data_IF_299427869407
#
_entry.id   IF_299427869407
#
_cell.length_a   1.000
_cell.length_b   1.000
_cell.length_c   1.000
_cell.angle_alpha   90.00
_cell.angle_beta   90.00
_cell.angle_gamma   90.00
#
_symmetry.space_group_name_H-M   'P 1'
#
loop_
_entity.id
_entity.type
_entity.pdbx_description
1 polymer ?
#
# COMPACT_ATOMS: atom_id res chain seq x y z
N UNK A 1 -0.57 -22.57 8.28
CA UNK A 1 -1.54 -22.09 7.93
C UNK A 1 -2.75 -23.44 7.75
N UNK A 2 -2.08 -25.02 7.09
CA UNK A 2 -3.08 -26.10 7.26
C UNK A 2 -3.74 -26.04 8.57
N UNK A 3 -5.14 -26.16 8.80
CA UNK A 3 -5.75 -26.54 10.06
C UNK A 3 -6.08 -25.13 10.86
N UNK A 4 -6.28 -24.35 9.98
CA UNK A 4 -6.17 -23.23 10.95
C UNK A 4 -7.88 -22.60 10.37
N UNK A 5 -8.64 -22.96 11.23
CA UNK A 5 -10.15 -22.29 10.69
C UNK A 5 -10.22 -20.76 10.96
N UNK A 6 -11.39 -20.26 10.34
CA UNK A 6 -11.41 -19.17 9.48
C UNK A 6 -12.85 -18.86 10.51
N UNK A 7 -13.45 -17.72 10.67
CA UNK A 7 -14.92 -17.46 10.90
C UNK A 7 -15.71 -15.93 9.66
N UNK A 8 -16.50 -16.08 9.54
CA UNK A 8 -17.26 -15.02 8.63
C UNK A 8 -17.73 -16.06 7.66
N UNK A 9 -16.96 -15.16 6.03
CA UNK A 9 -17.36 -15.79 4.74
C UNK A 9 -16.37 -17.22 4.27
N UNK A 10 -15.58 -17.07 4.99
CA UNK A 10 -14.33 -18.11 4.48
C UNK A 10 -14.96 -19.61 4.93
N UNK A 11 -14.51 -20.35 3.66
CA UNK A 11 -15.49 -22.20 3.38
C UNK A 11 -14.14 -22.74 3.88
N UNK A 12 -12.62 -22.60 4.16
CA UNK A 12 -12.02 -23.18 4.31
C UNK A 12 -10.94 -22.63 5.13
N UNK A 13 -10.21 -23.89 4.77
CA UNK A 13 -8.86 -23.25 5.96
C UNK A 13 -8.02 -22.38 5.68
N UNK A 14 -7.19 -21.48 6.27
CA UNK A 14 -6.07 -20.59 5.92
C UNK A 14 -5.56 -20.93 4.86
N UNK A 15 -4.92 -22.30 4.47
CA UNK A 15 -3.89 -22.75 3.59
C UNK A 15 -4.99 -23.13 2.24
N UNK A 16 -6.14 -24.03 2.21
CA UNK A 16 -6.88 -24.09 1.44
C UNK A 16 -7.60 -23.24 0.64
N UNK A 17 -7.94 -21.77 1.87
CA UNK A 17 -8.60 -20.68 1.29
C UNK A 17 -7.25 -19.76 0.20
N UNK A 18 -6.37 -20.02 0.52
CA UNK A 18 -4.55 -19.36 -0.62
C UNK A 18 -4.35 -20.35 -1.57
N UNK A 19 -4.62 -21.55 -1.78
CA UNK A 19 -4.54 -21.97 -3.20
C UNK A 19 -5.92 -21.71 -3.69
N UNK A 20 -7.36 -21.77 -3.05
CA UNK A 20 -8.34 -21.25 -4.00
C UNK A 20 -8.22 -19.77 -4.84
N UNK A 21 -7.65 -19.03 -3.75
CA UNK A 21 -7.11 -17.69 -4.19
C UNK A 21 -6.03 -17.44 -5.25
N UNK A 22 -5.28 -18.71 -5.33
CA UNK A 22 -4.22 -18.65 -6.36
C UNK A 22 -4.65 -19.24 -7.59
N UNK A 23 -5.58 -19.96 -7.55
CA UNK A 23 -6.32 -20.45 -8.98
C UNK A 23 -7.54 -18.96 -9.21
N UNK A 24 -7.84 -18.39 -8.67
CA UNK A 24 -8.85 -17.14 -9.14
C UNK A 24 -7.82 -15.89 -9.28
N UNK A 25 -6.78 -16.20 -9.10
CA UNK A 25 -5.54 -14.80 -9.57
C UNK A 25 -5.72 -14.28 -10.57
N UNK A 26 -6.31 -13.38 -11.34
CA UNK A 26 -6.60 -12.49 -12.74
C UNK A 26 -5.33 -12.96 -13.44
N UNK A 27 -3.82 -13.09 -13.01
CA UNK A 27 -2.51 -13.11 -13.64
C UNK A 27 -1.80 -14.21 -12.96
N UNK A 28 -1.02 -14.20 -14.44
CA UNK A 28 0.22 -14.89 -14.10
C UNK A 28 1.25 -13.67 -13.70
N UNK A 29 1.35 -12.50 -13.45
CA UNK A 29 2.32 -11.51 -12.82
C UNK A 29 2.66 -12.11 -11.25
N UNK A 30 4.04 -12.43 -11.12
CA UNK A 30 4.68 -13.52 -10.34
C UNK A 30 4.64 -12.46 -8.94
N UNK A 31 4.81 -10.99 -8.90
CA UNK A 31 4.72 -10.64 -7.52
C UNK A 31 3.13 -10.13 -7.25
N UNK A 32 2.37 -10.49 -7.36
CA UNK A 32 0.56 -10.56 -7.68
C UNK A 32 0.52 -11.94 -6.94
N UNK A 33 1.18 -13.16 -7.77
CA UNK A 33 0.79 -14.24 -7.31
C UNK A 33 1.55 -14.93 -6.03
N UNK A 34 3.06 -14.16 -5.82
CA UNK A 34 3.53 -14.36 -4.28
C UNK A 34 2.70 -13.83 -3.10
N UNK A 35 2.05 -12.90 -3.83
CA UNK A 35 1.31 -11.50 -2.44
C UNK A 35 -0.01 -12.29 -2.27
N UNK A 36 -0.94 -12.88 -3.35
CA UNK A 36 -1.55 -13.67 -3.19
C UNK A 36 -1.38 -14.96 -2.36
N UNK A 37 -0.15 -15.95 -2.74
CA UNK A 37 0.26 -16.97 -1.84
C UNK A 37 0.13 -16.76 -0.41
N UNK A 38 0.87 -15.41 0.04
CA UNK A 38 1.20 -15.20 1.35
C UNK A 38 0.36 -14.15 1.98
N UNK A 39 -0.39 -13.78 1.63
CA UNK A 39 -1.50 -13.17 1.62
C UNK A 39 -2.06 -12.68 3.40
N UNK A 40 -2.58 -14.36 3.62
CA UNK A 40 -2.50 -14.31 4.98
C UNK A 40 -1.56 -15.34 5.85
N UNK A 41 -0.66 -15.25 5.55
CA UNK A 41 0.96 -16.16 5.79
C UNK A 41 0.66 -15.88 7.82
N UNK A 42 0.61 -14.59 7.89
CA UNK A 42 -0.16 -13.79 9.37
C UNK A 42 -0.81 -14.08 10.37
N UNK A 43 -2.02 -14.95 9.46
CA UNK A 43 -3.16 -15.24 10.55
C UNK A 43 -2.87 -16.65 11.46
N UNK A 44 -1.64 -17.16 11.38
CA UNK A 44 -1.17 -18.67 12.52
C UNK A 44 -0.83 -17.84 13.24
N UNK A 45 0.41 -16.58 13.18
CA UNK A 45 1.06 -16.57 14.99
C UNK A 45 0.19 -15.54 15.27
N UNK A 46 -1.21 -14.66 14.98
CA UNK A 46 -1.90 -14.11 15.25
C UNK A 46 -3.48 -14.62 15.65
N UNK A 47 -2.99 -15.61 15.32
CA UNK A 47 -4.89 -16.32 15.96
C UNK A 47 -4.86 -16.20 17.44
N UNK A 48 -6.47 -15.59 17.76
CA UNK A 48 -6.73 -15.95 18.87
C UNK A 48 -8.45 -16.18 18.85
N UNK A 49 -8.75 -17.24 19.99
CA UNK A 49 -10.55 -17.10 19.77
C UNK A 49 -10.95 -16.54 20.94
N UNK A 50 -12.00 -15.86 20.56
CA UNK A 50 -12.80 -14.28 21.35
C UNK A 50 -13.40 -15.24 22.10
N UNK A 51 -14.34 -14.35 23.14
CA UNK A 51 -15.18 -15.18 24.52
C UNK A 51 -16.48 -15.77 23.85
N UNK A 52 -16.82 -15.07 22.66
CA UNK A 52 -18.15 -15.67 21.40
C UNK A 52 -17.30 -16.77 20.85
N UNK A 53 -16.46 -17.38 20.76
CA UNK A 53 -16.06 -18.59 20.75
C UNK A 53 -15.38 -18.22 18.71
N UNK A 54 -15.61 -17.08 18.06
CA UNK A 54 -15.04 -16.73 16.95
C UNK A 54 -13.41 -16.87 16.79
N UNK A 55 -13.19 -17.09 16.01
CA UNK A 55 -11.60 -17.38 15.41
C UNK A 55 -11.05 -15.68 15.03
N UNK A 56 -10.31 -15.08 15.74
CA UNK A 56 -9.55 -13.53 15.49
C UNK A 56 -8.14 -13.89 14.95
N UNK A 57 -8.36 -12.87 14.33
CA UNK A 57 -5.77 -12.57 13.40
C UNK A 57 -6.25 -11.14 13.23
N UNK A 58 -5.96 -10.45 14.73
CA UNK A 58 -5.75 -9.69 14.83
C UNK A 58 -4.46 -9.09 14.25
N UNK A 59 -3.82 -7.96 13.49
CA UNK A 59 -2.94 -7.38 13.05
C UNK A 59 -1.96 -8.02 11.97
N UNK A 60 -2.87 -9.58 11.62
CA UNK A 60 -1.99 -10.91 10.53
C UNK A 60 -1.78 -9.78 9.30
N UNK A 61 -1.89 -8.66 8.67
CA UNK A 61 -1.33 -7.74 7.56
C UNK A 61 -0.17 -8.03 7.96
N UNK A 62 0.41 -6.94 8.95
CA UNK A 62 1.66 -6.24 9.40
C UNK A 62 2.33 -7.80 9.86
N UNK A 63 1.81 -8.78 10.60
CA UNK A 63 2.59 -9.60 10.71
C UNK A 63 3.14 -10.56 9.73
N UNK A 64 1.99 -10.26 8.57
CA UNK A 64 2.22 -11.23 7.57
C UNK A 64 3.14 -10.73 6.54
N UNK A 65 3.23 -9.28 6.36
CA UNK A 65 4.51 -8.61 5.89
C UNK A 65 5.96 -8.74 5.93
N UNK A 66 5.95 -8.48 7.59
CA UNK A 66 7.32 -9.04 7.56
C UNK A 66 7.68 -10.07 7.56
N UNK A 67 7.23 -11.46 7.69
CA UNK A 67 7.11 -12.96 6.99
C UNK A 67 7.27 -12.93 6.11
N UNK A 68 6.80 -12.23 5.18
CA UNK A 68 6.82 -12.07 3.93
C UNK A 68 8.21 -11.86 3.09
N UNK A 69 8.57 -10.68 3.98
CA UNK A 69 9.99 -10.10 3.76
C UNK A 69 10.72 -11.12 3.95
N UNK A 70 11.32 -12.03 5.28
CA UNK A 70 11.65 -13.17 5.65
C UNK A 70 12.12 -14.00 4.62
N UNK A 71 10.70 -14.54 4.02
CA UNK A 71 10.74 -15.97 3.50
C UNK A 71 11.11 -15.56 2.26
N UNK A 72 10.80 -14.30 1.46
CA UNK A 72 11.42 -14.21 0.33
C UNK A 72 12.64 -13.57 -0.15
N UNK A 73 13.34 -13.15 1.46
CA UNK A 73 14.84 -12.71 1.40
C UNK A 73 15.53 -14.02 1.57
N UNK A 74 15.20 -14.91 2.05
CA UNK A 74 15.70 -16.32 2.62
C UNK A 74 15.40 -17.23 1.23
N UNK A 75 14.68 -16.77 0.34
CA UNK A 75 14.76 -17.62 -1.20
C UNK A 75 15.32 -16.78 -2.38
N UNK A 76 16.17 -15.74 -1.92
CA UNK A 76 17.23 -14.90 -2.28
C UNK A 76 16.37 -13.99 -3.82
N UNK A 77 14.93 -13.74 -3.68
CA UNK A 77 14.36 -12.60 -4.46
C UNK A 77 15.31 -11.19 -4.64
N UNK A 78 15.16 -10.44 -5.80
CA UNK A 78 15.36 -9.39 -4.94
C UNK A 78 14.70 -8.21 -4.29
N UNK A 79 15.45 -7.25 -4.14
CA UNK A 79 15.35 -6.39 -2.99
C UNK A 79 13.78 -5.63 -3.31
N UNK A 80 13.56 -4.84 -4.09
CA UNK A 80 12.59 -4.43 -5.01
C UNK A 80 11.20 -5.71 -5.10
N UNK A 81 11.35 -7.04 -5.50
CA UNK A 81 10.42 -8.08 -5.47
C UNK A 81 10.36 -8.38 -3.90
N UNK A 82 10.73 -8.28 -3.17
CA UNK A 82 10.55 -8.73 -1.50
C UNK A 82 9.49 -7.44 -0.90
N UNK A 83 10.49 -5.84 -0.94
CA UNK A 83 9.31 -4.77 -0.98
C UNK A 83 7.77 -4.67 -1.59
N UNK A 84 7.93 -5.21 -3.10
CA UNK A 84 6.46 -5.14 -3.61
C UNK A 84 5.66 -5.97 -2.89
N UNK A 85 5.83 -7.18 -2.90
CA UNK A 85 5.32 -8.38 -2.34
C UNK A 85 4.91 -8.14 -0.75
N UNK A 86 5.65 -7.91 0.14
CA UNK A 86 5.69 -7.34 1.19
C UNK A 86 4.76 -6.14 1.31
N UNK A 87 4.42 -5.01 0.73
CA UNK A 87 3.84 -3.92 0.75
C UNK A 87 2.23 -4.74 0.06
N UNK A 88 1.95 -5.28 -0.94
CA UNK A 88 0.50 -6.22 -1.27
C UNK A 88 -0.13 -6.54 -0.09
N UNK A 89 0.88 -7.61 0.65
CA UNK A 89 0.73 -8.51 2.12
C UNK A 89 0.38 -7.51 2.71
N UNK A 90 0.68 -6.45 3.48
CA UNK A 90 0.57 -5.39 4.15
C UNK A 90 -0.75 -4.93 3.64
N UNK A 91 -1.23 -4.51 2.85
CA UNK A 91 -2.33 -3.83 1.98
C UNK A 91 -3.40 -5.10 1.54
N UNK A 92 -3.39 -6.33 1.84
CA UNK A 92 -4.43 -7.05 1.01
C UNK A 92 -6.16 -6.55 1.51
N UNK A 93 -6.08 -6.30 3.20
CA UNK A 93 -7.50 -5.96 3.14
C UNK A 93 -7.94 -4.79 2.97
N UNK A 94 -7.35 -3.90 2.52
CA UNK A 94 -8.05 -2.58 2.20
C UNK A 94 -8.87 -2.83 1.09
N UNK A 95 -8.90 -2.83 0.17
CA UNK A 95 -9.91 -2.94 -0.71
C UNK A 95 -10.85 -3.70 -0.41
N UNK A 96 -10.51 -4.67 0.49
CA UNK A 96 -11.84 -5.73 0.81
C UNK A 96 -12.83 -5.48 1.69
N UNK A 97 -11.99 -4.42 2.28
CA UNK A 97 -13.38 -3.60 3.41
C UNK A 97 -13.25 -2.49 2.96
N UNK A 98 -13.19 -1.99 2.04
CA UNK A 98 -13.48 -0.61 1.53
C UNK A 98 -15.11 -1.03 1.11
N UNK A 99 -15.71 0.16 1.28
CA UNK A 99 -17.25 0.34 1.44
C UNK A 99 -17.31 1.91 0.74
N UNK A 100 -18.19 1.80 -0.41
CA UNK A 100 -18.11 3.03 -1.31
C UNK A 100 -19.00 4.38 0.03
N UNK A 101 -19.83 3.90 0.53
CA UNK A 101 -20.63 5.05 1.29
C UNK A 101 -19.92 5.68 2.70
N UNK A 102 -18.96 4.70 3.42
CA UNK A 102 -18.25 5.02 4.12
C UNK A 102 -16.76 5.07 4.51
N UNK A 103 -16.27 5.07 3.03
CA UNK A 103 -14.88 5.89 3.04
C UNK A 103 -14.79 6.80 2.04
N UNK A 104 -14.80 7.80 2.94
CA UNK A 104 -14.31 8.75 1.56
C UNK A 104 -13.45 9.24 0.92
N UNK A 105 -12.97 10.39 0.05
CA UNK A 105 -12.13 10.62 -1.43
C UNK A 105 -10.82 10.66 -0.38
N UNK A 106 -10.80 10.83 0.45
CA UNK A 106 -9.56 11.20 1.68
C UNK A 106 -8.75 9.75 1.91
N UNK A 107 -9.65 8.75 2.23
CA UNK A 107 -9.52 7.63 2.79
C UNK A 107 -8.94 6.97 1.74
N UNK A 108 -9.56 7.46 0.86
CA UNK A 108 -9.07 6.30 -1.17
C UNK A 108 -7.93 6.92 -1.86
N UNK A 109 -7.51 8.57 -1.45
CA UNK A 109 -6.26 8.91 -1.61
C UNK A 109 -5.24 8.30 -1.08
N UNK A 110 -5.14 7.96 1.08
CA UNK A 110 -3.81 7.35 1.39
C UNK A 110 -4.04 6.19 1.04
N UNK A 111 -5.06 5.09 0.55
CA UNK A 111 -4.43 4.02 -0.37
C UNK A 111 -3.92 3.88 -2.02
N UNK A 112 -4.28 4.77 -2.44
CA UNK A 112 -3.45 5.19 -3.75
C UNK A 112 -2.21 5.68 -3.45
N UNK A 113 -1.99 6.54 -2.75
CA UNK A 113 -0.29 6.66 -2.12
C UNK A 113 0.32 5.65 -1.23
N UNK A 114 -0.06 5.11 -0.67
CA UNK A 114 -0.07 3.65 -0.01
C UNK A 114 0.67 2.55 -0.79
N UNK A 115 -0.59 2.22 -1.37
CA UNK A 115 -0.15 1.39 -3.05
C UNK A 115 1.11 1.43 -3.91
N UNK A 116 0.46 2.92 -4.63
CA UNK A 116 1.74 3.56 -5.13
C UNK A 116 1.76 3.14 -7.06
N UNK A 117 2.75 2.59 -7.47
CA UNK A 117 2.93 1.64 -8.12
C UNK A 117 2.24 0.36 -8.64
N UNK A 118 1.75 -0.08 -6.95
CA UNK A 118 1.14 -1.44 -7.17
C UNK A 118 -0.61 -1.18 -7.09
N UNK A 119 -1.25 -0.33 -7.26
CA UNK A 119 -2.19 -0.36 -6.95
C UNK A 119 -3.16 -1.45 -8.21
N UNK A 120 -2.71 -1.44 -9.06
CA UNK A 120 -3.29 -2.24 -9.97
C UNK A 120 -3.52 -4.24 -9.48
N UNK A 121 -1.95 -4.39 -8.90
CA UNK A 121 -1.41 -6.08 -8.16
C UNK A 121 -2.67 -5.94 -6.87
N UNK A 122 -2.56 -4.64 -6.28
CA UNK A 122 -3.37 -5.09 -4.94
C UNK A 122 -4.69 -5.52 -5.21
N UNK A 123 -5.79 -4.96 -5.84
CA UNK A 123 -6.64 -5.08 -6.55
C UNK A 123 -6.93 -6.24 -7.14
N UNK A 124 -6.11 -6.37 -7.67
CA UNK A 124 -5.85 -8.17 -8.23
C UNK A 124 -5.63 -9.45 -6.90
N UNK A 125 -5.40 -8.76 -6.19
CA UNK A 125 -4.89 -9.73 -5.12
C UNK A 125 -6.38 -9.92 -4.18
N UNK A 126 -6.84 -8.73 -3.58
CA UNK A 126 -7.85 -8.57 -3.22
C UNK A 126 -9.01 -8.93 -3.86
N UNK A 127 -9.30 -9.33 -5.45
CA UNK A 127 -10.40 -9.98 -6.16
C UNK A 127 -9.97 -11.35 -5.94
N UNK A 128 -8.96 -11.96 -6.43
CA UNK A 128 -8.35 -13.46 -5.74
C UNK A 128 -8.85 -14.06 -4.66
N UNK A 129 -9.07 -13.01 -3.55
CA UNK A 129 -8.92 -13.35 -1.83
C UNK A 129 -10.35 -13.59 -2.12
N UNK A 130 -11.11 -12.23 -2.31
CA UNK A 130 -12.94 -12.39 -2.41
C UNK A 130 -13.29 -13.39 -3.25
N UNK A 131 -12.97 -14.02 -4.32
CA UNK A 131 -13.62 -14.60 -4.78
C UNK A 131 -13.16 -16.08 -4.25
N UNK A 132 -12.30 -16.46 -3.82
CA UNK A 132 -11.94 -17.59 -2.90
C UNK A 132 -13.04 -17.82 -1.73
N UNK A 133 -14.17 -16.76 -1.43
CA UNK A 133 -14.39 -17.09 -0.04
C UNK A 133 -16.09 -17.29 -0.48
N UNK A 134 -17.13 -17.33 0.56
CA UNK A 134 -18.43 -17.05 -0.24
C UNK A 134 -19.11 -15.58 -0.07
N UNK A 135 -18.00 -14.49 -0.09
CA UNK A 135 -18.49 -13.22 -0.03
C UNK A 135 -19.30 -12.60 -1.49
N UNK A 136 -20.41 -11.75 -1.12
CA UNK A 136 -21.62 -12.05 -2.27
C UNK A 136 -20.99 -11.33 -3.66
N UNK A 137 -19.68 -10.75 -3.57
CA UNK A 137 -19.12 -10.34 -5.31
C UNK A 137 -18.53 -9.10 -4.74
N UNK A 138 -18.33 -8.67 -5.96
CA UNK A 138 -16.07 -7.91 -6.44
C UNK A 138 -16.73 -6.64 -6.74
N UNK A 139 -18.30 -6.19 -6.60
CA UNK A 139 -18.61 -4.74 -6.93
C UNK A 139 -17.96 -3.93 -5.99
N UNK A 140 -17.77 -3.48 -5.03
CA UNK A 140 -17.18 -2.57 -4.29
C UNK A 140 -15.71 -2.38 -4.62
N UNK A 141 -14.95 -3.66 -4.91
CA UNK A 141 -13.60 -3.32 -5.65
C UNK A 141 -13.29 -2.77 -7.10
N UNK A 142 -14.23 -3.01 -7.42
CA UNK A 142 -14.74 -2.45 -9.25
C UNK A 142 -14.80 -1.05 -8.73
N UNK A 143 -15.68 -0.71 -8.06
CA UNK A 143 -16.13 0.65 -7.68
C UNK A 143 -14.87 1.69 -7.21
N UNK A 144 -13.75 1.43 -6.21
CA UNK A 144 -12.75 1.42 -5.80
C UNK A 144 -11.63 1.55 -7.17
N UNK A 145 -12.05 0.81 -7.83
CA UNK A 145 -10.86 0.65 -8.79
C UNK A 145 -10.59 2.14 -9.47
N UNK A 146 -12.31 2.20 -10.10
CA UNK A 146 -12.94 3.48 -10.77
C UNK A 146 -12.49 4.50 -9.80
N UNK A 147 -12.83 4.53 -8.71
CA UNK A 147 -12.40 6.20 -7.69
C UNK A 147 -11.39 6.49 -7.86
N UNK A 148 -10.20 5.20 -7.48
CA UNK A 148 -8.76 5.71 -7.22
C UNK A 148 -8.19 6.26 -8.56
N UNK A 149 -9.15 5.63 -9.75
CA UNK A 149 -8.09 6.00 -11.13
C UNK A 149 -8.65 7.86 -11.47
N UNK A 150 -10.36 7.80 -10.95
CA UNK A 150 -10.82 9.11 -10.93
C UNK A 150 -9.58 10.21 -10.26
N UNK A 151 -9.40 9.89 -8.87
CA UNK A 151 -8.62 10.60 -7.95
C UNK A 151 -6.99 10.82 -8.31
N UNK A 152 -6.88 9.71 -9.22
CA UNK A 152 -4.94 9.71 -9.33
C UNK A 152 -5.00 10.34 -10.86
N UNK A 153 -5.97 10.73 -11.43
CA UNK A 153 -6.18 11.13 -12.84
C UNK A 153 -4.72 12.11 -12.75
N UNK A 154 -3.86 11.75 -13.64
CA UNK A 154 -2.49 12.77 -14.11
C UNK A 154 -1.47 12.52 -12.83
N UNK A 155 -1.44 10.92 -12.50
CA UNK A 155 -0.47 10.86 -11.02
C UNK A 155 -0.30 11.68 -10.19
N UNK A 156 -1.44 12.95 -9.54
CA UNK A 156 -1.01 13.36 -8.67
C UNK A 156 -0.76 13.29 -7.22
N UNK A 157 -1.59 11.90 -7.01
CA UNK A 157 -1.52 11.34 -5.63
C UNK A 157 -0.38 10.03 -5.20
N UNK A 158 -0.58 9.24 -6.64
CA UNK A 158 0.51 8.42 -6.36
C UNK A 158 2.07 8.55 -7.09
N UNK A 159 1.84 9.55 -7.70
CA UNK A 159 3.46 9.89 -7.87
C UNK A 159 3.82 11.39 -7.84
N UNK A 160 3.78 11.91 -6.52
CA UNK A 160 3.55 13.27 -6.10
C UNK A 160 5.09 14.18 -6.44
N UNK A 161 4.76 14.68 -7.53
CA UNK A 161 6.07 15.70 -7.90
C UNK A 161 6.50 16.94 -6.94
N UNK A 162 7.75 16.70 -6.70
CA UNK A 162 8.30 17.70 -5.93
C UNK A 162 7.42 19.14 -6.22
N UNK A 163 6.86 20.09 -5.44
CA UNK A 163 6.43 21.35 -5.42
C UNK A 163 7.63 22.63 -5.99
N UNK A 164 8.38 22.11 -5.87
CA UNK A 164 9.74 22.96 -6.60
C UNK A 164 10.72 22.27 -7.06
N UNK A 165 10.85 23.24 -8.61
CA UNK A 165 12.51 22.27 -9.15
C UNK A 165 13.68 22.29 -8.57
N UNK A 166 14.56 21.39 -8.85
CA UNK A 166 16.21 21.87 -8.62
C UNK A 166 17.08 23.25 -8.69
N UNK A 167 16.21 24.12 -9.72
CA UNK A 167 16.56 25.19 -10.18
C UNK A 167 16.68 26.08 -8.79
N UNK A 168 15.03 26.30 -8.26
CA UNK A 168 14.07 27.01 -7.25
C UNK A 168 15.44 26.70 -5.86
N UNK A 169 15.21 25.20 -5.90
CA UNK A 169 15.82 24.64 -4.25
C UNK A 169 16.86 25.20 -4.47
N UNK A 170 17.63 25.33 -5.22
CA UNK A 170 19.34 25.59 -5.56
C UNK A 170 19.49 27.40 -5.00
N UNK A 171 18.87 28.09 -6.15
CA UNK A 171 18.15 29.59 -5.70
C UNK A 171 18.10 29.96 -3.70
N UNK A 172 17.08 28.93 -3.54
CA UNK A 172 16.52 29.60 -2.34
C UNK A 172 18.04 28.98 -1.38
N UNK A 173 18.80 27.82 -1.84
CA UNK A 173 19.83 27.64 -1.05
C UNK A 173 21.21 27.88 -1.08
N UNK A 174 20.82 29.11 -2.17
CA UNK A 174 22.68 29.72 -2.61
C UNK A 174 23.51 28.79 -2.88
N UNK A 175 22.93 27.64 -3.47
CA UNK A 175 24.20 26.47 -3.55
C UNK A 175 23.58 25.57 -4.91
N UNK A 176 25.40 25.37 -4.97
CA UNK A 176 25.40 24.48 -6.81
C UNK A 176 24.40 23.26 -6.52
N UNK A 177 24.34 22.66 -7.69
CA UNK A 177 24.15 21.31 -7.45
C UNK A 177 24.48 19.89 -6.90
N UNK A 178 24.09 19.01 -6.20
CA UNK A 178 24.25 18.14 -5.34
C UNK A 178 23.01 17.26 -4.86
N UNK A 179 23.28 15.99 -4.39
CA UNK A 179 22.56 15.38 -3.30
C UNK A 179 21.53 16.26 -2.69
N UNK A 180 22.34 16.84 -2.43
CA UNK A 180 21.20 17.83 -1.27
C UNK A 180 19.79 17.93 -2.22
N UNK A 181 19.74 18.57 -3.14
CA UNK A 181 18.78 19.12 -4.06
C UNK A 181 17.77 17.85 -3.63
N UNK A 182 18.28 16.38 -4.20
CA UNK A 182 17.49 15.22 -4.06
C UNK A 182 16.69 15.46 -3.01
N UNK A 183 17.56 15.15 -1.74
CA UNK A 183 16.59 15.36 -0.22
C UNK A 183 15.68 16.13 0.26
N UNK A 184 16.02 17.20 -0.24
CA UNK A 184 14.95 18.61 -0.02
C UNK A 184 13.69 18.36 -0.94
N UNK A 185 13.98 17.89 -2.35
CA UNK A 185 12.98 17.51 -3.03
C UNK A 185 11.83 16.47 -2.50
N UNK A 186 12.56 14.95 -1.68
CA UNK A 186 12.13 14.24 -0.69
C UNK A 186 11.15 14.91 0.31
N UNK A 187 12.20 15.48 1.41
CA UNK A 187 11.35 16.08 2.12
C UNK A 187 9.80 17.14 1.92
N UNK A 188 10.35 18.05 0.79
CA UNK A 188 9.08 18.55 0.47
C UNK A 188 7.70 17.90 -0.01
N UNK A 189 8.24 16.84 -0.67
CA UNK A 189 6.86 15.72 -0.81
C UNK A 189 6.42 14.87 0.31
N UNK A 190 7.31 14.85 1.21
CA UNK A 190 6.86 14.12 2.34
C UNK A 190 5.77 15.25 3.03
N UNK A 191 6.42 16.84 3.16
CA UNK A 191 5.35 17.55 3.61
C UNK A 191 4.12 17.95 3.19
N UNK A 192 4.02 17.54 1.72
CA UNK A 192 2.84 17.64 1.26
C UNK A 192 1.72 16.82 0.88
N UNK A 193 2.92 15.87 1.34
CA UNK A 193 2.28 14.01 1.87
C UNK A 193 1.00 14.17 3.12
N UNK A 194 1.53 14.57 3.84
CA UNK A 194 1.28 14.76 4.99
C UNK A 194 0.21 15.88 4.95
N UNK A 195 -0.13 16.98 4.45
CA UNK A 195 -0.64 17.88 4.01
C UNK A 195 -0.27 19.16 4.79
N UNK A 196 1.08 19.52 5.21
CA UNK A 196 1.41 20.50 5.61
C UNK A 196 1.24 21.68 4.39
N UNK A 197 0.71 21.87 3.23
CA UNK A 197 0.73 22.21 2.17
C UNK A 197 0.14 21.45 1.12
N UNK A 198 -0.97 22.45 0.30
CA UNK A 198 -1.25 21.63 -0.88
C UNK A 198 -0.46 20.95 -2.27
N UNK A 199 -1.04 20.28 -2.79
CA UNK A 199 -0.30 19.85 -3.79
C UNK A 199 -0.38 20.92 -5.14
N UNK A 200 0.85 21.37 -5.87
CA UNK A 200 0.94 22.21 -6.60
C UNK A 200 0.87 23.51 -6.46
N UNK A 201 0.76 23.70 -5.22
CA UNK A 201 1.32 25.06 -4.05
C UNK A 201 3.08 25.04 -4.12
N UNK A 202 3.43 25.74 -5.02
CA UNK A 202 4.65 26.16 -5.40
C UNK A 202 5.18 27.27 -4.04
N UNK A 203 4.35 28.40 -3.86
CA UNK A 203 4.27 29.47 -3.05
C UNK A 203 4.44 28.89 -1.71
N UNK A 204 3.32 28.02 -1.35
CA UNK A 204 3.71 27.10 0.16
C UNK A 204 4.24 26.49 0.25
N UNK A 205 4.99 25.70 -0.77
CA UNK A 205 6.03 24.77 -0.49
C UNK A 205 7.33 25.46 -0.24
N UNK A 206 7.50 27.08 -1.15
CA UNK A 206 8.62 27.71 -0.65
C UNK A 206 9.02 27.99 1.05
N UNK A 207 7.41 28.57 1.43
CA UNK A 207 7.36 29.22 2.90
C UNK A 207 7.74 28.60 3.54
N UNK A 208 7.63 27.12 3.80
CA UNK A 208 7.23 25.71 4.26
C UNK A 208 9.02 25.39 4.38
N UNK A 209 9.69 25.40 3.07
CA UNK A 209 11.00 25.45 3.14
C UNK A 209 11.77 26.71 4.18
N UNK A 210 11.62 27.73 3.77
CA UNK A 210 12.00 28.67 4.25
C UNK A 210 12.00 28.35 5.69
N UNK A 211 10.83 28.04 6.20
CA UNK A 211 10.91 28.02 7.76
C UNK A 211 11.57 26.54 8.45
N UNK A 212 12.89 26.14 7.17
CA UNK A 212 13.23 25.10 7.73
C UNK A 212 14.60 24.94 7.29
N UNK A 213 15.35 26.27 7.71
CA UNK A 213 16.94 26.21 7.23
C UNK A 213 17.65 25.33 6.84
N UNK A 214 17.76 24.47 7.75
CA UNK A 214 18.17 23.34 8.11
C UNK A 214 18.16 22.48 6.83
N UNK A 215 17.26 22.07 6.08
CA UNK A 215 17.25 21.57 5.21
C UNK A 215 17.91 22.10 3.98
N UNK A 216 17.83 23.33 3.57
CA UNK A 216 18.86 24.00 2.43
C UNK A 216 20.21 24.34 3.15
N UNK A 217 20.58 24.07 4.48
CA UNK A 217 22.08 23.69 4.83
C UNK A 217 23.06 22.96 4.20
N UNK A 218 24.32 23.35 4.14
CA UNK A 218 25.09 22.22 3.99
C UNK A 218 25.48 21.31 5.06
N UNK A 219 26.21 20.11 4.75
CA UNK A 219 26.43 19.31 6.20
C UNK A 219 27.70 20.39 6.77
#
# INVERSE_FOLDING_TARGET
MIGVEQSGWHCYDVYDHTLHALDRTPTDDLITRLAVLLHDVGKPPTHAVAEDGRHTFHDHPHVGAEMAEEILGRLRFSGDQVRDVATLVRLHLRPIQYRHDTHGDAAVRRLVRAAGPLRAKLLDVARADTLASSYPGIEEIDELAERMERLDRGGAVSRPTPPLDGATIMRLGRRGPGPWVGRVQEALKEAMLDGEFPPGDAAAAEAWLRARPELLAGP
#
